data_IF_327140104549
#
_entry.id   IF_327140104549
#
_cell.length_a   1.000
_cell.length_b   1.000
_cell.length_c   1.000
_cell.angle_alpha   90.00
_cell.angle_beta   90.00
_cell.angle_gamma   90.00
#
_symmetry.space_group_name_H-M   'P 1'
#
loop_
_entity.id
_entity.type
_entity.pdbx_description
1 polymer ?
#
# COMPACT_ATOMS: atom_id res chain seq x y z
N UNK A 1 -55.12 -44.83 -10.26
CA UNK A 1 -54.17 -43.57 -10.70
C UNK A 1 -54.06 -42.43 -11.69
N UNK A 2 -54.52 -41.62 -11.32
CA UNK A 2 -54.75 -40.25 -11.98
C UNK A 2 -53.49 -39.31 -11.52
N UNK A 3 -52.66 -39.33 -12.93
CA UNK A 3 -51.22 -38.70 -12.52
C UNK A 3 -52.17 -36.71 -12.81
N UNK A 4 -51.23 -35.78 -12.06
CA UNK A 4 -51.58 -34.27 -12.34
C UNK A 4 -50.82 -33.96 -13.71
N UNK A 5 -51.20 -33.19 -14.51
CA UNK A 5 -50.75 -32.19 -15.51
C UNK A 5 -49.50 -31.54 -15.34
N UNK A 6 -48.84 -31.48 -16.25
CA UNK A 6 -47.82 -30.82 -15.82
C UNK A 6 -47.77 -29.10 -15.82
N UNK A 7 -47.83 -28.87 -14.56
CA UNK A 7 -47.95 -27.39 -14.74
C UNK A 7 -46.99 -26.54 -15.97
N UNK A 8 -47.82 -26.08 -16.95
CA UNK A 8 -47.37 -24.95 -17.82
C UNK A 8 -46.80 -24.01 -17.08
N UNK A 9 -45.13 -23.55 -16.92
CA UNK A 9 -44.46 -22.68 -16.74
C UNK A 9 -44.80 -20.99 -17.23
N UNK A 10 -45.51 -19.97 -16.40
CA UNK A 10 -45.93 -19.37 -16.70
C UNK A 10 -44.81 -17.68 -17.11
N UNK A 11 -45.47 -17.46 -18.77
CA UNK A 11 -44.30 -16.57 -18.88
C UNK A 11 -43.63 -15.50 -18.31
N UNK A 12 -44.82 -15.33 -17.27
CA UNK A 12 -43.64 -14.23 -16.07
C UNK A 12 -42.32 -14.93 -15.34
N UNK A 13 -42.25 -15.95 -14.89
CA UNK A 13 -41.22 -17.06 -14.80
C UNK A 13 -40.04 -17.10 -15.18
N UNK A 14 -40.44 -17.02 -17.02
CA UNK A 14 -39.72 -17.33 -17.81
C UNK A 14 -38.91 -15.94 -18.21
N UNK A 15 -39.44 -14.85 -18.37
CA UNK A 15 -38.81 -13.75 -18.14
C UNK A 15 -38.07 -12.80 -16.91
N UNK A 16 -38.74 -13.04 -15.34
CA UNK A 16 -37.66 -13.33 -14.15
C UNK A 16 -36.24 -14.22 -14.68
N UNK A 17 -36.53 -15.05 -14.86
CA UNK A 17 -35.55 -16.32 -15.21
C UNK A 17 -34.33 -15.55 -16.18
N UNK A 18 -35.10 -15.46 -16.92
CA UNK A 18 -33.91 -14.57 -18.64
C UNK A 18 -33.28 -13.06 -17.54
N UNK A 19 -33.97 -12.57 -16.79
CA UNK A 19 -33.54 -11.41 -16.21
C UNK A 19 -32.95 -11.57 -15.23
N UNK A 20 -32.46 -12.67 -14.31
CA UNK A 20 -32.20 -12.88 -13.23
C UNK A 20 -30.54 -13.75 -13.52
N UNK A 21 -30.77 -14.38 -14.43
CA UNK A 21 -29.55 -15.15 -15.26
C UNK A 21 -28.76 -13.83 -16.17
N UNK A 22 -29.43 -13.29 -16.31
CA UNK A 22 -28.58 -11.79 -17.40
C UNK A 22 -27.75 -11.09 -16.22
N UNK A 23 -28.69 -10.59 -14.99
CA UNK A 23 -27.96 -9.94 -13.73
C UNK A 23 -26.88 -11.08 -13.38
N UNK A 24 -26.94 -11.91 -13.59
CA UNK A 24 -26.12 -12.78 -12.48
C UNK A 24 -24.75 -13.11 -13.60
N UNK A 25 -25.20 -13.32 -15.20
CA UNK A 25 -23.93 -13.10 -16.14
C UNK A 25 -23.36 -11.89 -16.16
N UNK A 26 -24.04 -10.32 -15.75
CA UNK A 26 -23.15 -9.32 -15.73
C UNK A 26 -22.62 -8.82 -14.85
N UNK A 27 -23.21 -9.40 -13.81
CA UNK A 27 -22.42 -9.40 -12.58
C UNK A 27 -20.99 -10.17 -12.41
N UNK A 28 -20.77 -11.49 -13.13
CA UNK A 28 -19.88 -12.03 -13.26
C UNK A 28 -19.18 -11.61 -14.31
N UNK A 29 -19.52 -11.24 -15.33
CA UNK A 29 -18.46 -10.08 -16.56
C UNK A 29 -18.08 -8.75 -16.01
N UNK A 30 -18.47 -7.87 -15.24
CA UNK A 30 -17.91 -6.70 -14.48
C UNK A 30 -16.68 -6.97 -13.52
N UNK A 31 -17.82 -8.30 -12.50
CA UNK A 31 -16.20 -8.50 -11.88
C UNK A 31 -15.12 -9.13 -12.18
N UNK A 32 -14.95 -10.01 -13.33
CA UNK A 32 -13.57 -10.66 -14.36
C UNK A 32 -13.09 -9.40 -14.91
N UNK A 33 -13.57 -8.83 -15.22
CA UNK A 33 -13.07 -7.31 -16.32
C UNK A 33 -12.61 -6.20 -15.27
N UNK A 34 -13.12 -6.18 -14.11
CA UNK A 34 -12.63 -4.95 -12.95
C UNK A 34 -11.18 -5.70 -12.58
N UNK A 35 -11.24 -7.09 -11.83
CA UNK A 35 -10.16 -8.04 -12.02
C UNK A 35 -9.11 -8.27 -12.74
N UNK A 36 -9.54 -8.02 -14.31
CA UNK A 36 -8.47 -8.05 -15.10
C UNK A 36 -7.66 -7.34 -15.13
N UNK A 37 -8.51 -5.74 -14.98
CA UNK A 37 -8.00 -4.11 -15.39
C UNK A 37 -7.13 -4.01 -13.68
N UNK A 38 -7.52 -4.90 -12.83
CA UNK A 38 -6.90 -4.48 -11.07
C UNK A 38 -5.82 -5.02 -11.08
N UNK A 39 -5.42 -6.34 -12.16
CA UNK A 39 -4.45 -7.35 -12.64
C UNK A 39 -3.39 -6.27 -13.14
N UNK A 40 -4.01 -5.50 -14.28
CA UNK A 40 -2.81 -4.57 -14.79
C UNK A 40 -1.89 -3.63 -13.82
N UNK A 41 -2.61 -3.58 -12.96
CA UNK A 41 -2.08 -2.19 -12.23
C UNK A 41 -1.52 -2.95 -11.30
N UNK A 42 -0.18 -2.72 -11.38
CA UNK A 42 0.60 -3.18 -10.45
C UNK A 42 0.48 -2.33 -9.14
N UNK A 43 0.37 -3.36 -7.82
CA UNK A 43 -0.12 -2.97 -6.51
C UNK A 43 1.29 -3.05 -5.97
N UNK A 44 2.35 -3.36 -6.23
CA UNK A 44 3.39 -3.05 -6.05
C UNK A 44 3.75 -1.77 -5.06
N UNK A 45 3.87 -1.01 -5.53
CA UNK A 45 4.18 0.82 -5.39
C UNK A 45 3.49 1.24 -4.25
N UNK A 46 1.95 1.09 -4.54
CA UNK A 46 1.03 1.31 -3.05
C UNK A 46 1.32 0.01 -2.07
N UNK A 47 1.43 -1.01 -2.18
CA UNK A 47 1.95 -1.66 -1.06
C UNK A 47 3.21 -1.35 0.11
N UNK A 48 4.02 -1.23 -1.02
CA UNK A 48 5.73 -0.79 -0.51
C UNK A 48 5.24 0.59 0.28
N UNK A 49 4.42 1.57 -0.77
CA UNK A 49 4.45 2.87 0.66
C UNK A 49 3.70 2.49 1.85
N UNK A 50 2.37 1.37 1.68
CA UNK A 50 2.03 1.25 3.02
C UNK A 50 3.03 0.07 4.25
N UNK A 51 3.57 -0.51 3.61
CA UNK A 51 4.46 -1.15 4.54
C UNK A 51 5.41 0.16 4.96
N UNK A 52 6.16 0.95 4.44
CA UNK A 52 6.99 1.65 4.49
C UNK A 52 6.13 3.18 5.82
N UNK A 53 4.89 3.29 5.53
CA UNK A 53 3.95 4.19 6.02
C UNK A 53 4.00 3.21 7.79
N UNK A 54 3.43 2.16 7.98
CA UNK A 54 3.29 1.45 8.83
C UNK A 54 4.41 1.67 9.94
N UNK A 55 6.05 1.35 8.95
CA UNK A 55 7.13 1.32 9.74
C UNK A 55 6.98 2.87 10.66
N UNK A 56 6.77 3.49 9.67
CA UNK A 56 7.11 4.98 9.90
C UNK A 56 6.23 5.15 10.96
N UNK A 57 5.10 4.98 11.69
CA UNK A 57 3.85 5.23 11.91
C UNK A 57 4.64 4.42 13.56
N UNK A 58 5.10 2.92 12.91
CA UNK A 58 5.40 2.62 14.62
C UNK A 58 6.67 2.96 15.31
N UNK A 59 7.85 4.00 14.35
CA UNK A 59 8.61 4.98 14.86
C UNK A 59 7.82 5.70 16.19
N UNK A 60 6.74 6.32 15.20
CA UNK A 60 6.18 7.70 15.91
C UNK A 60 5.89 6.91 17.32
N UNK A 61 4.73 6.13 17.03
CA UNK A 61 4.29 5.10 18.18
C UNK A 61 5.39 5.12 19.23
N UNK A 62 6.38 4.29 18.90
CA UNK A 62 7.43 4.12 20.25
C UNK A 62 8.23 5.70 20.57
N UNK A 63 8.18 6.39 19.58
CA UNK A 63 8.43 7.78 20.52
C UNK A 63 7.48 8.52 21.20
N UNK A 64 6.01 8.47 20.94
CA UNK A 64 4.65 9.03 22.04
C UNK A 64 4.45 8.43 23.28
N UNK A 65 5.00 6.86 23.28
CA UNK A 65 5.37 5.91 24.25
C UNK A 65 6.30 6.17 25.33
N UNK A 66 7.15 6.90 24.77
CA UNK A 66 8.72 6.87 25.61
C UNK A 66 9.02 6.06 25.58
N UNK A 67 9.17 4.97 24.30
CA UNK A 67 10.19 3.56 24.42
C UNK A 67 10.95 3.65 23.27
N UNK A 68 11.95 4.89 23.68
CA UNK A 68 13.29 5.41 22.92
C UNK A 68 14.36 4.63 22.98
N UNK A 69 14.02 3.08 23.20
CA UNK A 69 15.33 2.20 23.66
C UNK A 69 15.48 1.89 21.83
N UNK A 70 17.23 1.61 21.96
CA UNK A 70 17.96 1.03 20.41
C UNK A 70 16.82 -0.29 20.02
N UNK A 71 16.23 -1.19 20.97
CA UNK A 71 15.91 -1.98 20.53
C UNK A 71 14.50 -1.77 19.78
N UNK A 72 13.58 -0.67 19.66
CA UNK A 72 12.65 0.01 19.53
C UNK A 72 13.02 0.56 18.39
N UNK A 73 13.94 1.26 18.19
CA UNK A 73 13.82 2.46 16.90
C UNK A 73 15.07 1.50 15.75
N UNK A 74 15.78 0.83 16.20
CA UNK A 74 17.10 0.00 14.83
C UNK A 74 15.92 -0.34 14.29
N UNK A 75 15.21 -1.24 14.42
CA UNK A 75 14.58 -2.78 13.30
C UNK A 75 13.78 -1.58 13.00
N UNK A 76 13.09 -0.54 13.17
CA UNK A 76 12.33 -0.01 12.39
C UNK A 76 13.41 0.57 11.27
N UNK A 77 14.14 1.42 11.70
CA UNK A 77 14.81 2.34 10.73
C UNK A 77 15.62 1.13 9.50
N UNK A 78 16.11 -0.20 10.36
CA UNK A 78 16.84 -1.07 8.82
C UNK A 78 15.62 -1.45 8.05
N UNK A 79 14.37 -1.56 8.48
CA UNK A 79 13.51 -2.12 7.53
C UNK A 79 12.91 -1.17 6.53
N UNK A 80 12.94 0.37 7.02
CA UNK A 80 12.79 1.48 6.28
C UNK A 80 13.97 1.82 5.06
N UNK A 81 14.99 1.42 5.58
CA UNK A 81 16.49 1.16 4.54
C UNK A 81 16.33 0.04 3.67
N UNK A 82 15.72 -0.54 4.20
CA UNK A 82 15.54 -1.86 3.28
C UNK A 82 14.85 -1.76 2.03
N UNK A 83 13.44 -0.85 2.64
CA UNK A 83 12.27 -0.75 1.50
C UNK A 83 12.53 0.09 0.72
N UNK A 84 13.31 1.16 1.26
CA UNK A 84 13.21 2.38 0.50
C UNK A 84 14.79 1.71 -0.65
N UNK A 85 15.37 0.81 -1.11
CA UNK A 85 16.17 0.21 -2.38
C UNK A 85 14.88 -0.27 -3.13
N UNK A 86 13.53 -0.58 -2.43
CA UNK A 86 12.99 -0.78 -3.77
C UNK A 86 11.98 0.05 -4.24
N UNK A 87 12.51 1.33 -4.22
CA UNK A 87 11.26 2.42 -4.15
C UNK A 87 11.92 2.48 -6.31
N UNK A 88 13.13 2.09 -6.56
CA UNK A 88 13.57 2.01 -8.19
C UNK A 88 12.56 0.82 -8.80
N UNK A 89 12.39 -0.07 -8.22
CA UNK A 89 11.87 -0.66 -8.88
C UNK A 89 10.02 -0.87 -8.55
N UNK A 90 9.46 -0.36 -7.93
CA UNK A 90 7.92 -0.03 -7.55
C UNK A 90 7.71 1.59 -7.95
N UNK A 91 8.06 2.47 -8.59
CA UNK A 91 8.67 3.26 -9.34
C UNK A 91 9.06 3.59 -10.78
N UNK A 92 8.98 2.53 -11.57
CA UNK A 92 9.53 2.28 -13.16
C UNK A 92 9.51 3.70 -13.94
N UNK A 93 8.04 4.52 -13.89
CA UNK A 93 7.95 5.53 -14.49
C UNK A 93 9.06 6.48 -14.00
N UNK A 94 8.71 6.99 -13.18
CA UNK A 94 9.89 7.56 -11.97
C UNK A 94 11.52 7.52 -12.04
N UNK A 95 11.42 6.35 -12.25
CA UNK A 95 12.83 6.25 -12.50
C UNK A 95 13.91 6.88 -12.82
N UNK A 96 13.80 7.82 -13.90
CA UNK A 96 14.97 8.35 -14.64
C UNK A 96 14.67 9.88 -14.64
N UNK A 97 13.84 10.15 -13.02
CA UNK A 97 13.51 11.76 -12.91
C UNK A 97 14.84 11.83 -11.82
N UNK A 98 15.30 12.44 -12.50
CA UNK A 98 16.54 13.21 -11.44
C UNK A 98 15.98 13.61 -9.97
N UNK A 99 14.86 14.54 -9.95
CA UNK A 99 14.43 14.85 -8.70
C UNK A 99 13.59 13.57 -7.57
N UNK A 100 13.10 12.71 -8.28
CA UNK A 100 12.89 11.48 -7.29
C UNK A 100 14.10 10.64 -7.18
N UNK A 101 15.32 10.26 -8.19
CA UNK A 101 16.05 10.23 -7.22
C UNK A 101 16.74 10.99 -6.46
N UNK A 102 16.80 12.15 -6.59
CA UNK A 102 17.43 13.00 -5.19
C UNK A 102 16.52 12.88 -4.06
N UNK A 103 15.65 12.49 -3.80
CA UNK A 103 14.63 12.92 -2.66
C UNK A 103 14.90 11.00 -1.97
N UNK A 104 14.72 9.90 -3.21
CA UNK A 104 14.84 8.98 -2.58
C UNK A 104 16.26 8.64 -2.24
N UNK A 105 17.50 9.08 -3.14
CA UNK A 105 18.66 9.33 -2.05
C UNK A 105 18.74 9.62 -1.08
N UNK A 106 18.12 11.14 -0.89
CA UNK A 106 18.45 11.48 0.61
C UNK A 106 17.72 10.94 1.62
N UNK A 107 16.68 10.59 1.53
CA UNK A 107 15.87 9.27 1.91
C UNK A 107 16.57 8.19 2.60
N UNK A 108 17.82 7.54 1.40
CA UNK A 108 18.59 6.69 1.78
C UNK A 108 19.71 7.33 2.94
N UNK A 109 20.15 8.74 2.71
CA UNK A 109 21.21 8.54 3.07
C UNK A 109 20.95 8.98 4.45
N UNK A 110 19.56 9.85 5.35
CA UNK A 110 19.28 10.23 6.26
C UNK A 110 19.30 8.77 7.24
N UNK A 111 18.77 8.11 6.70
CA UNK A 111 18.50 6.32 7.50
C UNK A 111 19.42 5.70 7.37
N UNK A 112 20.49 5.78 6.38
CA UNK A 112 21.76 5.37 6.75
C UNK A 112 23.07 6.48 7.87
N UNK A 113 22.41 7.75 7.92
CA UNK A 113 22.99 8.47 9.05
C UNK A 113 22.36 7.73 10.48
N UNK A 114 20.64 7.54 10.15
CA UNK A 114 20.51 7.09 11.99
C UNK A 114 20.66 6.09 11.90
N UNK A 115 21.13 4.79 11.32
CA UNK A 115 21.70 3.37 11.33
C UNK A 115 22.86 3.75 11.98
N UNK A 116 24.13 4.67 11.46
CA UNK A 116 25.67 4.75 12.12
C UNK A 116 25.54 4.96 13.45
N UNK A 117 24.23 5.94 13.69
CA UNK A 117 24.08 6.73 15.57
C UNK A 117 22.99 6.53 15.11
N UNK A 118 23.01 5.37 16.12
CA UNK A 118 21.34 5.21 16.47
C UNK A 118 20.71 6.11 17.39
N UNK A 119 19.31 7.00 17.66
CA UNK A 119 18.57 7.22 18.74
C UNK A 119 18.75 6.94 20.00
N UNK A 120 19.82 7.06 20.71
CA UNK A 120 19.96 6.39 22.04
C UNK A 120 18.47 7.11 23.36
N UNK A 121 17.81 8.16 23.16
CA UNK A 121 17.28 8.57 23.63
C UNK A 121 15.99 9.39 22.93
N UNK A 122 14.67 9.87 23.73
CA UNK A 122 13.41 10.10 23.47
C UNK A 122 13.66 11.89 22.47
N UNK A 123 14.45 12.48 22.63
CA UNK A 123 14.95 14.15 22.16
C UNK A 123 15.64 13.10 20.59
N UNK A 124 16.42 12.60 20.47
CA UNK A 124 17.19 12.09 19.23
C UNK A 124 16.23 11.30 18.37
N UNK A 125 15.30 10.61 19.19
CA UNK A 125 13.97 9.73 18.43
C UNK A 125 13.18 10.27 17.60
N UNK A 126 13.00 11.51 18.53
CA UNK A 126 11.90 12.61 17.53
C UNK A 126 12.15 13.53 17.16
N UNK A 127 13.62 14.13 17.10
CA UNK A 127 14.29 14.45 15.69
C UNK A 127 14.51 13.84 14.27
N UNK A 128 14.78 11.95 14.54
CA UNK A 128 14.77 11.24 13.75
C UNK A 128 13.57 11.12 13.18
N UNK A 129 12.31 10.87 13.80
CA UNK A 129 10.94 10.89 13.21
C UNK A 129 10.41 11.97 12.57
N UNK A 130 10.78 13.34 13.19
CA UNK A 130 10.49 14.33 12.66
C UNK A 130 11.58 14.41 10.78
N UNK A 131 12.56 14.07 10.84
CA UNK A 131 13.50 14.36 9.68
C UNK A 131 13.02 13.18 8.77
N UNK A 132 12.30 11.82 9.46
CA UNK A 132 11.98 10.86 8.19
C UNK A 132 10.64 11.25 7.56
N UNK A 133 9.40 12.05 8.75
CA UNK A 133 8.85 12.66 7.79
C UNK A 133 8.27 13.93 7.17
N UNK A 134 9.73 14.68 7.12
CA UNK A 134 9.93 15.93 6.17
C UNK A 134 10.46 14.92 4.41
N UNK A 135 11.12 14.05 4.75
CA UNK A 135 11.61 13.70 3.71
C UNK A 135 10.50 12.86 2.86
N UNK A 136 9.43 11.71 3.32
CA UNK A 136 8.23 11.57 3.19
C UNK A 136 7.55 12.42 2.33
N UNK A 137 7.27 13.91 2.87
CA UNK A 137 6.38 15.25 2.48
C UNK A 137 7.40 15.66 1.83
N UNK A 138 8.23 15.62 1.43
CA UNK A 138 9.22 16.28 0.28
C UNK A 138 9.09 15.55 -0.43
N UNK A 139 9.11 14.45 -0.93
CA UNK A 139 8.65 13.73 -1.99
C UNK A 139 7.12 13.36 -2.63
N UNK A 140 6.23 13.46 -1.83
CA UNK A 140 4.78 12.98 -1.87
C UNK A 140 4.55 14.71 -2.34
N UNK A 141 5.32 15.64 -2.20
CA UNK A 141 4.65 16.98 -2.11
C UNK A 141 4.96 17.00 -3.73
N UNK A 142 5.80 16.59 -4.67
CA UNK A 142 6.38 16.37 -6.04
C UNK A 142 5.26 15.11 -6.98
N UNK A 143 5.41 14.35 -6.03
CA UNK A 143 4.78 12.84 -7.08
C UNK A 143 4.12 12.72 -6.39
N UNK A 144 2.86 12.83 -5.64
CA UNK A 144 1.60 12.65 -5.32
C UNK A 144 0.47 13.59 -5.64
#
# INVERSE_FOLDING_TARGET
>A
MSASPPRRPSTAYRYLFVLGLGLLIGLIATVMVGRALQARRDPFPDSLMQVMQRQADLLQQAQQQNRCSLADSVPRLQVLRLLSNDLDQAFPGLKDSRQFQQHASQYRADLNAALASPPIDCNALAQQVQALQDDCRACHQDFR
#
